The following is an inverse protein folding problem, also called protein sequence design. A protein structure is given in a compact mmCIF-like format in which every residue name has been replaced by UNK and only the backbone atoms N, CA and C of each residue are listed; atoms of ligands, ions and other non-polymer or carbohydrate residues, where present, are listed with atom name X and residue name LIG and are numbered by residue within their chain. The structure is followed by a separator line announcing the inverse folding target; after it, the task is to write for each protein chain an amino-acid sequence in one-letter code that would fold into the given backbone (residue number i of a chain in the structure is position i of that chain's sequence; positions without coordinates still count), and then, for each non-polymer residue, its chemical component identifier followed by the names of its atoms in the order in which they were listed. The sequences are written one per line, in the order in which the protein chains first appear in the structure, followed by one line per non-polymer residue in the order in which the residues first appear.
data_IF_218314496504
#
_entry.id   IF_218314496504
#
_cell.length_a   1.000
_cell.length_b   1.000
_cell.length_c   1.000
_cell.angle_alpha   90.00
_cell.angle_beta   90.00
_cell.angle_gamma   90.00
#
_symmetry.space_group_name_H-M   'P 1'
#
loop_
_entity.id
_entity.type
_entity.pdbx_description
1 polymer ?
#
# COMPACT_ATOMS: atom_id res chain seq x y z
N UNK A 1 9.78 -14.69 -2.45
CA UNK A 1 9.40 -13.94 -1.52
C UNK A 1 7.81 -13.37 -1.93
N UNK A 2 6.44 -13.11 -0.92
CA UNK A 2 5.67 -13.05 -1.10
C UNK A 2 5.47 -11.34 -1.09
N UNK A 3 5.87 -10.82 -0.45
CA UNK A 3 6.23 -9.07 -1.05
C UNK A 3 6.94 -8.32 -2.15
N UNK A 4 7.40 -9.76 -2.33
CA UNK A 4 8.32 -9.14 -3.69
C UNK A 4 7.38 -9.94 -5.17
N UNK A 5 6.60 -10.55 -4.86
CA UNK A 5 5.44 -11.04 -5.49
C UNK A 5 4.60 -10.44 -5.85
N UNK A 6 3.97 -9.89 -5.09
CA UNK A 6 3.08 -8.43 -4.45
C UNK A 6 3.69 -7.20 -5.41
N UNK A 7 4.89 -6.91 -5.21
CA UNK A 7 5.09 -5.84 -5.67
C UNK A 7 5.38 -5.74 -7.32
N UNK A 8 5.80 -6.91 -8.19
CA UNK A 8 5.82 -7.14 -9.30
C UNK A 8 4.08 -6.90 -9.99
N UNK A 9 4.21 -7.38 -9.38
CA UNK A 9 2.05 -7.32 -9.56
C UNK A 9 1.84 -6.45 -9.94
N UNK A 10 1.81 -5.53 -9.14
CA UNK A 10 1.11 -4.15 -8.72
C UNK A 10 2.18 -3.43 -9.95
N UNK A 11 3.80 -3.93 -9.76
CA UNK A 11 4.15 -2.81 -11.03
C UNK A 11 3.84 -3.25 -12.80
N UNK A 12 3.82 -4.51 -12.67
CA UNK A 12 3.10 -4.77 -14.46
C UNK A 12 1.83 -4.20 -14.50
N UNK A 13 0.66 -4.25 -13.33
CA UNK A 13 -0.30 -4.37 -13.63
C UNK A 13 -0.55 -2.26 -14.23
N UNK A 14 0.29 -1.71 -13.06
CA UNK A 14 0.49 -0.02 -13.31
C UNK A 14 0.88 0.40 -14.33
N UNK A 15 2.29 -0.46 -15.40
CA UNK A 15 2.45 -0.45 -16.16
C UNK A 15 1.65 -0.44 -17.39
N UNK A 16 0.67 -2.14 -17.16
CA UNK A 16 -0.37 -2.47 -18.10
C UNK A 16 -1.09 -1.69 -18.21
N UNK A 17 -1.68 -0.44 -17.40
CA UNK A 17 -2.80 0.30 -17.61
C UNK A 17 -2.25 1.65 -17.53
N UNK A 18 -0.95 2.14 -18.17
CA UNK A 18 -0.21 2.83 -19.26
C UNK A 18 0.39 3.82 -17.48
N UNK A 19 0.39 3.51 -16.65
CA UNK A 19 1.23 4.24 -15.50
C UNK A 19 2.60 4.08 -15.83
N UNK A 20 3.51 6.17 -16.09
CA UNK A 20 4.79 5.48 -16.57
C UNK A 20 5.95 5.47 -15.64
N UNK A 21 5.10 6.42 -14.28
CA UNK A 21 6.55 6.82 -13.21
C UNK A 21 6.06 6.22 -12.06
N UNK A 22 6.93 5.54 -11.82
CA UNK A 22 6.54 4.26 -10.52
C UNK A 22 8.09 4.36 -10.03
N UNK A 23 8.25 4.62 -8.82
CA UNK A 23 9.03 4.54 -7.66
C UNK A 23 8.80 2.85 -6.55
N UNK A 24 10.21 2.69 -6.01
CA UNK A 24 9.82 1.78 -5.45
C UNK A 24 10.91 1.21 -4.84
N UNK A 25 10.58 1.72 -3.47
CA UNK A 25 11.35 1.60 -2.12
C UNK A 25 11.08 0.80 -0.84
N UNK A 26 11.88 0.30 -0.07
CA UNK A 26 11.78 -0.94 0.93
C UNK A 26 12.25 -0.66 1.99
N UNK A 27 11.02 -0.91 3.19
CA UNK A 27 11.62 -0.55 4.78
C UNK A 27 11.88 -1.79 5.61
N UNK A 28 12.31 -1.63 6.40
CA UNK A 28 12.70 -2.63 7.45
C UNK A 28 11.69 -3.57 8.06
N UNK A 29 10.37 -2.75 7.80
CA UNK A 29 9.14 -3.55 8.74
C UNK A 29 7.55 -2.99 8.23
N UNK A 30 6.21 -3.45 8.22
CA UNK A 30 5.09 -2.82 8.18
C UNK A 30 5.39 -1.44 9.02
N UNK A 31 5.62 -1.64 10.44
CA UNK A 31 5.63 -0.46 11.00
C UNK A 31 6.60 0.73 11.00
N UNK A 32 7.55 0.52 10.20
CA UNK A 32 7.95 1.74 9.39
C UNK A 32 7.75 2.22 7.88
N UNK A 33 6.22 1.90 7.77
CA UNK A 33 6.02 2.54 6.63
C UNK A 33 4.92 3.60 7.11
N UNK A 34 4.41 4.02 7.44
CA UNK A 34 4.16 5.44 8.22
C UNK A 34 5.26 6.19 7.90
N UNK A 35 6.12 6.13 8.66
CA UNK A 35 6.79 6.76 8.85
C UNK A 35 7.59 7.70 7.44
N UNK A 36 7.88 6.19 6.59
CA UNK A 36 8.12 6.17 4.99
C UNK A 36 7.38 6.97 4.08
N UNK A 37 6.03 6.78 3.84
CA UNK A 37 5.51 6.97 3.15
C UNK A 37 4.82 8.72 3.39
N UNK A 38 4.95 9.20 4.97
CA UNK A 38 5.22 10.58 5.08
C UNK A 38 6.06 11.40 4.87
N UNK A 39 7.41 11.26 5.30
CA UNK A 39 8.41 11.57 4.42
C UNK A 39 8.45 11.58 3.16
N UNK A 40 8.05 10.45 2.45
CA UNK A 40 8.36 10.73 0.94
C UNK A 40 7.21 11.10 0.43
N UNK A 41 6.30 11.10 1.01
CA UNK A 41 5.26 11.89 0.20
C UNK A 41 4.79 13.93 1.02
N UNK A 42 5.39 14.23 1.53
CA UNK A 42 6.30 15.45 1.80
C UNK A 42 7.77 16.39 0.78
N UNK A 43 8.09 14.96 0.70
CA UNK A 43 9.14 15.82 0.20
C UNK A 43 9.67 15.49 -1.56
N UNK A 44 8.47 14.49 -1.91
CA UNK A 44 8.67 13.93 -3.08
C UNK A 44 6.76 14.45 -4.09
N UNK A 45 7.01 14.86 -5.19
CA UNK A 45 5.75 15.19 -5.96
C UNK A 45 5.44 13.88 -6.06
N UNK A 46 3.80 13.24 -5.64
CA UNK A 46 3.56 11.92 -5.50
C UNK A 46 2.19 11.96 -5.98
N UNK A 47 1.25 11.75 -7.14
CA UNK A 47 0.15 11.67 -6.92
C UNK A 47 -0.46 10.38 -6.33
N UNK A 48 0.02 9.41 -5.47
CA UNK A 48 -0.45 8.36 -4.75
C UNK A 48 0.48 7.32 -4.48
N UNK A 49 0.28 6.36 -3.43
CA UNK A 49 1.41 5.38 -3.17
C UNK A 49 0.34 4.41 -2.38
N UNK A 50 0.71 3.00 -2.66
CA UNK A 50 0.71 1.78 -2.29
C UNK A 50 1.66 1.07 -1.14
N UNK A 51 1.09 0.93 -0.06
CA UNK A 51 1.70 0.31 1.06
C UNK A 51 1.99 -1.11 0.89
N UNK A 52 2.91 -1.71 1.05
CA UNK A 52 2.92 -3.36 0.54
C UNK A 52 3.76 -3.95 1.90
N UNK A 53 2.88 -5.22 2.17
CA UNK A 53 3.27 -6.16 3.51
C UNK A 53 3.26 -6.93 3.40
N UNK A 54 3.58 -7.93 4.53
CA UNK A 54 2.66 -9.58 4.70
C UNK A 54 3.20 -9.55 6.41
N UNK A 55 1.92 -9.21 7.29
CA UNK A 55 2.10 -9.91 8.47
C UNK A 55 0.99 -10.90 8.74
N UNK A 56 2.24 -12.06 9.23
CA UNK A 56 1.48 -13.32 9.78
C UNK A 56 1.95 -13.59 11.30
N UNK A 57 0.50 -13.81 11.09
CA UNK A 57 0.60 -14.44 12.85
C UNK A 57 1.45 -15.34 13.75
N UNK A 58 1.28 -14.91 14.74
CA UNK A 58 2.69 -15.79 15.11
C UNK A 58 2.24 -16.21 16.72
N UNK A 59 2.78 -16.42 17.68
CA UNK A 59 2.06 -16.95 18.58
C UNK A 59 2.39 -15.70 20.43
N UNK A 60 2.81 -14.41 19.97
CA UNK A 60 2.65 -13.51 20.88
C UNK A 60 1.95 -12.13 20.06
N UNK A 61 1.37 -11.65 21.36
CA UNK A 61 0.97 -10.40 20.37
C UNK A 61 1.04 -9.53 19.49
N UNK A 62 2.48 -10.06 19.44
CA UNK A 62 3.35 -8.77 18.35
C UNK A 62 2.43 -8.67 16.73
N UNK A 63 1.57 -9.70 16.42
CA UNK A 63 0.84 -9.77 15.29
C UNK A 63 -0.17 -8.32 15.15
N UNK A 64 -0.68 -8.47 16.35
CA UNK A 64 -2.10 -7.33 16.44
C UNK A 64 -1.67 -6.10 16.60
N UNK A 65 -0.48 -6.23 17.13
CA UNK A 65 0.13 -4.40 16.86
C UNK A 65 0.95 -4.07 15.66
N UNK A 66 1.11 -4.89 15.35
CA UNK A 66 1.96 -4.74 13.85
C UNK A 66 0.91 -4.69 13.02
N UNK A 67 -0.24 -5.45 12.96
CA UNK A 67 -1.38 -5.10 11.74
C UNK A 67 -2.47 -3.87 12.46
N UNK A 68 -2.24 -3.62 13.47
CA UNK A 68 -3.13 -2.48 13.77
C UNK A 68 -2.90 -1.05 13.62
N UNK A 69 -0.98 -0.94 14.12
CA UNK A 69 -0.22 0.17 13.64
C UNK A 69 -0.15 0.83 12.95
N UNK A 70 -0.20 -0.55 12.33
CA UNK A 70 0.63 0.04 10.63
C UNK A 70 -0.55 0.53 9.98
N UNK A 71 -1.67 -0.24 10.00
CA UNK A 71 -3.08 0.03 9.28
C UNK A 71 -3.63 1.35 9.98
N UNK A 72 -3.19 2.02 11.15
CA UNK A 72 -3.95 3.52 11.45
C UNK A 72 -2.69 4.32 10.96
N UNK A 73 -1.33 3.94 11.11
CA UNK A 73 -0.54 4.91 10.77
C UNK A 73 -0.55 5.45 9.40
N UNK A 74 -0.76 4.41 8.46
CA UNK A 74 -0.84 4.51 7.03
C UNK A 74 -2.11 5.55 7.04
N UNK A 75 -3.61 4.92 7.35
CA UNK A 75 -4.75 5.83 7.43
C UNK A 75 -4.61 7.18 7.92
N UNK A 76 -3.79 7.66 8.93
CA UNK A 76 -3.37 8.99 9.36
C UNK A 76 -2.17 9.56 8.34
N UNK A 77 -1.35 9.02 8.01
CA UNK A 77 -0.57 10.08 6.90
C UNK A 77 -2.00 10.21 5.45
N UNK A 78 -2.31 9.33 5.08
CA UNK A 78 -2.91 9.66 3.78
C UNK A 78 -4.29 10.72 3.95
N UNK A 79 -4.49 10.97 5.33
CA UNK A 79 -5.52 11.92 5.67
C UNK A 79 -4.45 13.26 5.27
N UNK A 80 -3.40 13.27 6.07
CA UNK A 80 -2.30 13.91 6.41
C UNK A 80 -1.87 15.02 5.11
N UNK A 81 -1.24 13.62 4.39
CA UNK A 81 -1.14 14.35 2.55
C UNK A 81 -2.28 14.83 1.77
N UNK A 82 -3.20 14.27 2.46
CA UNK A 82 -4.42 14.18 1.35
C UNK A 82 -4.17 13.89 -0.40
N UNK A 83 -3.84 12.55 -0.28
CA UNK A 83 -3.09 11.35 -1.69
C UNK A 83 -3.69 10.61 -1.09
N UNK A 84 -4.62 9.81 -2.08
CA UNK A 84 -4.27 8.32 -2.16
C UNK A 84 -3.33 7.38 -1.52
N UNK A 85 -3.45 6.39 -0.58
CA UNK A 85 -3.04 5.74 0.18
C UNK A 85 -2.90 4.46 0.28
N UNK A 86 -2.60 3.46 -0.94
CA UNK A 86 -3.24 2.33 -0.62
C UNK A 86 -3.04 0.98 0.26
N UNK A 87 -3.31 0.90 1.11
CA UNK A 87 -3.03 -0.58 2.38
C UNK A 87 -3.06 -1.43 1.47
N UNK A 88 -1.74 -2.14 1.38
CA UNK A 88 -1.37 -3.55 0.52
C UNK A 88 -0.84 -4.29 1.73
N UNK A 89 -1.00 -3.97 2.79
CA UNK A 89 -0.11 -5.40 3.83
C UNK A 89 -1.45 -5.85 4.23
N UNK A 90 -0.74 -7.71 4.16
CA UNK A 90 -1.61 -8.62 4.04
C UNK A 90 -1.66 -9.02 5.82
N UNK A 91 -2.53 -8.89 5.75
CA UNK A 91 -2.43 -9.76 7.91
C UNK A 91 -3.32 -11.11 7.68
N UNK A 92 -2.67 -11.90 7.70
CA UNK A 92 -3.05 -13.43 7.31
C UNK A 92 -2.64 -14.19 8.48
N UNK A 93 -3.56 -15.43 9.02
CA UNK A 93 -3.20 -16.36 9.98
C UNK A 93 -2.23 -17.19 9.48
N UNK A 94 -1.95 -17.36 8.56
CA UNK A 94 -0.76 -18.37 7.90
C UNK A 94 -0.32 -18.17 6.71
N UNK A 95 0.84 -18.44 5.78
CA UNK A 95 1.17 -18.47 4.61
C UNK A 95 0.17 -18.74 3.79
N UNK A 96 -0.78 -20.14 3.80
CA UNK A 96 -1.08 -20.17 2.80
C UNK A 96 -2.55 -19.41 2.37
N UNK A 97 -2.62 -18.18 3.06
CA UNK A 97 -3.51 -17.51 3.54
C UNK A 97 -3.28 -16.43 2.49
N UNK A 98 -1.83 -16.16 2.94
CA UNK A 98 -0.68 -15.03 2.65
C UNK A 98 -0.67 -14.78 0.72
N UNK A 99 -0.69 -16.42 0.61
CA UNK A 99 -0.12 -17.32 -1.04
C UNK A 99 -1.74 -16.86 -1.68
N UNK A 100 -2.58 -16.95 -1.29
CA UNK A 100 -4.16 -16.87 -2.08
C UNK A 100 -4.37 -15.63 -2.27
N UNK A 101 -3.83 -14.89 -1.46
CA UNK A 101 -4.19 -13.18 -1.59
C UNK A 101 -3.21 -12.55 -1.93
N UNK A 102 -2.09 -12.67 -2.27
CA UNK A 102 -1.34 -12.22 -3.14
C UNK A 102 -1.55 -12.98 -4.56
N UNK A 103 -2.48 -13.67 -4.81
CA UNK A 103 -2.84 -13.75 -5.85
C UNK A 103 -3.70 -12.84 -6.84
N UNK A 104 -4.47 -12.20 -6.00
CA UNK A 104 -5.78 -11.73 -6.16
C UNK A 104 -5.16 -9.69 -5.76
N UNK A 105 -5.16 -9.28 -4.57
CA UNK A 105 -5.18 -8.39 -4.13
C UNK A 105 -4.11 -7.21 -5.00
N UNK A 106 -2.86 -7.59 -5.40
CA UNK A 106 -2.34 -6.73 -6.12
C UNK A 106 -3.26 -5.76 -7.30
N UNK A 107 -4.16 -6.70 -8.14
CA UNK A 107 -4.81 -6.09 -9.08
C UNK A 107 -6.34 -5.05 -8.40
N UNK A 108 -6.50 -5.48 -7.17
CA UNK A 108 -7.60 -4.76 -6.42
C UNK A 108 -7.10 -3.45 -6.21
N UNK A 109 -6.02 -3.74 -5.44
CA UNK A 109 -4.62 -2.32 -5.01
C UNK A 109 -4.69 -1.76 -6.01
N UNK A 110 -4.23 -1.72 -7.25
CA UNK A 110 -4.33 -0.88 -8.32
C UNK A 110 -5.07 -0.19 -9.07
N UNK A 111 -6.53 -0.88 -8.92
CA UNK A 111 -7.98 -0.50 -9.40
C UNK A 111 -8.36 0.43 -8.76
N UNK A 112 -8.12 0.39 -6.85
CA UNK A 112 -8.70 1.36 -5.78
C UNK A 112 -7.87 2.56 -6.60
N UNK A 113 -6.23 2.22 -6.30
CA UNK A 113 -5.36 3.67 -6.67
C UNK A 113 -6.22 4.56 -7.87
N UNK A 114 -6.02 3.81 -8.87
CA UNK A 114 -6.16 4.79 -9.84
C UNK A 114 -8.17 5.02 -10.03
N UNK A 115 -8.83 4.52 -8.93
CA UNK A 115 -10.36 5.02 -9.08
C UNK A 115 -10.18 6.25 -7.82
N UNK A 116 -9.72 5.92 -6.78
CA UNK A 116 -9.00 7.15 -6.26
C UNK A 116 -8.43 8.28 -6.86
N UNK A 117 -7.71 8.56 -7.62
CA UNK A 117 -7.01 9.35 -8.67
C UNK A 117 -8.05 10.07 -9.30
N UNK A 118 -8.49 9.32 -9.86
CA UNK A 118 -9.72 9.72 -10.47
C UNK A 118 -10.79 10.48 -10.00
N UNK A 119 -11.18 10.35 -8.66
CA UNK A 119 -12.17 11.09 -7.88
C UNK A 119 -11.55 12.19 -7.32
N UNK A 120 -9.94 12.12 -7.35
CA UNK A 120 -9.87 13.12 -6.66
C UNK A 120 -9.62 14.42 -7.35
N UNK A 121 -9.25 13.89 -8.54
CA UNK A 121 -9.04 14.58 -9.90
C UNK A 121 -10.38 15.38 -9.91
N UNK A 122 -11.41 14.48 -10.06
CA UNK A 122 -13.06 15.35 -10.45
C UNK A 122 -13.28 16.34 -9.13
N UNK A 123 -12.74 15.64 -7.91
CA UNK A 123 -12.97 17.00 -6.87
C UNK A 123 -11.73 17.98 -7.01
N UNK A 124 -10.97 18.12 -7.43
CA UNK A 124 -10.04 19.40 -7.76
C UNK A 124 -11.14 20.40 -8.88
N UNK A 125 -11.43 19.97 -10.10
CA UNK A 125 -11.82 20.55 -11.09
C UNK A 125 -13.29 20.96 -10.36
N UNK A 126 -13.98 20.40 -9.74
CA UNK A 126 -15.07 21.24 -9.15
C UNK A 126 -15.26 21.80 -8.03
N UNK A 127 -13.89 22.45 -7.55
CA UNK A 127 -13.55 23.42 -6.62
C UNK A 127 -13.08 24.64 -7.44
#
# INVERSE_FOLDING_TARGET
DIVGSICTKIKDELKRLGVKKINSHTVPGALELPFFLNQYGIRKSVDGMIAVGCVLRGETYHFEIVANESARGIGSVQLQLGIPIINSVLTCENPKQALERASYRPYECVAALLEMLAISAEINITT
#
